data_IF_236664010468
#
_entry.id   IF_236664010468
#
_cell.length_a   1.000
_cell.length_b   1.000
_cell.length_c   1.000
_cell.angle_alpha   90.00
_cell.angle_beta   90.00
_cell.angle_gamma   90.00
#
_symmetry.space_group_name_H-M   'P 1'
#
loop_
_entity.id
_entity.type
_entity.pdbx_description
1 polymer ?
#
# COMPACT_ATOMS: atom_id res chain seq x y z
N UNK A 1 -2.50 15.94 -14.64
CA UNK A 1 -1.19 15.43 -13.83
C UNK A 1 -1.52 14.08 -12.41
N UNK A 2 -0.74 13.10 -12.45
CA UNK A 2 -1.25 12.07 -11.28
C UNK A 2 -1.14 12.59 -9.82
N UNK A 3 -2.16 12.69 -8.88
CA UNK A 3 -2.31 13.04 -7.80
C UNK A 3 -2.66 11.94 -6.70
N UNK A 4 -2.48 11.14 -7.65
CA UNK A 4 -2.61 9.51 -6.43
C UNK A 4 -1.62 8.35 -7.12
N UNK A 5 -1.34 7.92 -6.08
CA UNK A 5 -0.62 6.58 -5.74
C UNK A 5 -1.13 5.22 -5.26
N UNK A 6 -1.06 4.22 -6.03
CA UNK A 6 -1.39 2.73 -5.80
C UNK A 6 0.15 2.14 -5.53
N UNK A 7 -0.49 1.67 -3.99
CA UNK A 7 0.90 0.58 -3.45
C UNK A 7 0.02 -0.63 -3.61
N UNK A 8 0.71 -1.85 -3.90
CA UNK A 8 -0.33 -3.48 -3.48
C UNK A 8 1.03 -4.34 -3.18
N UNK A 9 1.39 -4.91 -2.12
CA UNK A 9 2.08 -6.08 -2.34
C UNK A 9 1.50 -7.47 -1.44
N UNK A 10 2.12 -8.68 -1.94
CA UNK A 10 1.25 -9.47 -1.02
C UNK A 10 2.65 -9.91 0.29
N UNK A 11 1.98 -9.78 1.56
CA UNK A 11 2.66 -10.19 2.46
C UNK A 11 3.41 -11.68 2.60
N UNK A 12 4.21 -12.20 3.39
CA UNK A 12 4.51 -13.44 3.87
C UNK A 12 3.18 -14.35 4.32
N UNK A 13 3.22 -15.27 4.36
CA UNK A 13 2.44 -16.11 5.12
C UNK A 13 2.32 -16.00 5.92
N UNK A 14 0.60 -15.82 6.82
CA UNK A 14 0.42 -15.33 8.12
C UNK A 14 0.87 -14.07 8.61
N UNK A 15 1.66 -13.29 7.63
CA UNK A 15 2.21 -11.82 7.96
C UNK A 15 1.10 -10.91 7.77
N UNK A 16 0.31 -10.82 6.82
CA UNK A 16 -0.92 -9.53 6.82
C UNK A 16 -1.00 -8.86 7.90
N UNK A 17 -1.55 -9.24 8.72
CA UNK A 17 -1.37 -8.28 9.77
C UNK A 17 -0.58 -7.58 10.46
N UNK A 18 0.99 -7.88 10.56
CA UNK A 18 1.80 -7.41 10.64
C UNK A 18 2.59 -6.39 9.30
N UNK A 19 2.29 -6.92 8.32
CA UNK A 19 2.75 -6.10 7.60
C UNK A 19 1.41 -4.34 7.10
N UNK A 20 0.15 -4.86 7.73
CA UNK A 20 -1.27 -3.58 7.62
C UNK A 20 -0.22 -2.58 9.09
N UNK A 21 -0.31 -3.02 10.08
CA UNK A 21 0.74 -2.38 11.10
C UNK A 21 1.97 -1.41 10.60
N UNK A 22 2.73 -2.20 9.71
CA UNK A 22 3.51 -1.53 9.35
C UNK A 22 3.30 -0.15 8.69
N UNK A 23 2.31 -0.81 7.54
CA UNK A 23 1.80 0.12 6.74
C UNK A 23 1.12 1.14 7.26
N UNK A 24 0.19 1.01 8.50
CA UNK A 24 0.00 2.32 9.36
C UNK A 24 1.06 2.73 10.43
N UNK A 25 1.73 2.75 10.68
CA UNK A 25 2.76 3.48 10.91
C UNK A 25 3.51 4.14 10.58
N UNK A 26 3.86 3.53 9.01
CA UNK A 26 5.34 4.07 8.48
C UNK A 26 4.95 4.87 6.63
N UNK A 27 3.28 4.59 6.60
CA UNK A 27 2.88 5.33 5.59
C UNK A 27 2.34 6.84 6.08
N UNK A 28 2.29 8.48 5.46
CA UNK A 28 1.90 8.96 5.67
C UNK A 28 0.61 9.39 5.07
N UNK A 29 -0.20 10.31 5.43
CA UNK A 29 -1.34 10.10 4.70
C UNK A 29 -1.76 11.55 4.59
N UNK A 30 -2.73 12.12 3.18
CA UNK A 30 -4.14 11.22 3.49
C UNK A 30 -3.75 9.97 2.81
N UNK A 31 -3.87 8.70 2.89
CA UNK A 31 -3.90 7.16 2.43
C UNK A 31 -5.25 6.61 3.18
N UNK A 32 -5.67 5.84 2.07
CA UNK A 32 -6.31 4.33 2.61
C UNK A 32 -6.19 3.31 2.52
N UNK A 33 -6.04 2.32 3.54
CA UNK A 33 -5.83 0.70 3.50
C UNK A 33 -6.88 -0.06 3.35
N UNK A 34 -6.34 -1.06 2.70
CA UNK A 34 -7.51 -2.33 2.19
C UNK A 34 -6.82 -3.55 2.46
N UNK A 35 -7.52 -4.46 2.57
CA UNK A 35 -7.02 -6.19 3.13
C UNK A 35 -7.78 -6.55 1.51
N UNK A 36 -6.44 -7.35 0.77
CA UNK A 36 -6.88 -7.94 0.00
C UNK A 36 -7.27 -9.75 0.25
N UNK A 37 -7.58 -10.70 -0.60
CA UNK A 37 -7.52 -12.03 -0.71
C UNK A 37 -5.75 -11.98 -1.11
N UNK A 38 -5.61 -13.30 -0.38
CA UNK A 38 -4.33 -14.05 -0.71
C UNK A 38 -3.15 -12.85 0.25
N UNK A 39 -3.25 -12.51 1.03
CA UNK A 39 -2.30 -12.05 2.24
C UNK A 39 -2.14 -10.94 1.49
N UNK A 40 -3.02 -9.63 0.92
CA UNK A 40 -2.68 -8.47 0.23
C UNK A 40 -2.81 -7.29 0.85
N UNK A 41 -1.93 -6.22 0.73
CA UNK A 41 -2.62 -5.39 1.60
C UNK A 41 -2.57 -4.13 0.46
N UNK A 42 -3.09 -3.12 0.02
CA UNK A 42 -3.38 -2.29 -0.69
C UNK A 42 -3.04 -0.64 -0.03
N UNK A 43 -2.65 0.30 -0.40
CA UNK A 43 -2.64 1.56 0.18
C UNK A 43 -2.63 2.38 -1.49
N UNK A 44 -4.22 3.74 -1.28
CA UNK A 44 -4.53 4.53 -2.35
C UNK A 44 -4.13 5.54 -1.35
N UNK A 45 -2.85 6.39 -1.55
CA UNK A 45 -2.25 7.59 -1.28
C UNK A 45 -2.78 8.63 -1.80
N UNK A 46 -3.30 9.94 -1.49
CA UNK A 46 -3.16 11.16 -2.29
C UNK A 46 -2.12 12.01 -1.86
N UNK A 47 -1.81 12.51 -3.08
CA UNK A 47 -0.53 13.47 -2.83
C UNK A 47 0.93 12.86 -2.90
N UNK A 48 1.07 11.47 -2.76
CA UNK A 48 2.66 10.57 -2.71
C UNK A 48 2.73 10.57 -4.12
N UNK A 49 3.79 10.70 -4.23
CA UNK A 49 5.00 10.28 -5.22
C UNK A 49 5.56 8.65 -5.43
N UNK A 50 5.47 8.57 -4.09
CA UNK A 50 6.09 7.48 -3.86
C UNK A 50 6.02 6.68 -2.24
N UNK A 51 5.76 5.44 -1.68
CA UNK A 51 5.62 5.24 -0.46
C UNK A 51 6.81 4.40 -0.23
N UNK A 52 6.91 4.06 1.44
CA UNK A 52 8.05 3.26 1.75
C UNK A 52 7.98 1.82 1.48
N UNK A 53 9.40 1.47 1.40
CA UNK A 53 8.89 -0.34 1.42
C UNK A 53 8.96 -0.66 2.40
N UNK A 54 7.96 -1.95 2.66
CA UNK A 54 8.19 -2.59 3.79
C UNK A 54 9.50 -3.43 4.09
N UNK A 55 10.09 -3.57 5.18
CA UNK A 55 11.12 -4.73 5.98
C UNK A 55 11.01 -6.12 4.62
N UNK A 56 11.51 -6.59 3.86
CA UNK A 56 11.43 -7.67 3.05
C UNK A 56 11.43 -9.06 3.95
N UNK A 57 11.11 -9.29 5.23
CA UNK A 57 10.88 -10.98 5.39
C UNK A 57 8.91 -10.69 6.12
N UNK A 58 8.60 -9.51 5.40
CA UNK A 58 7.23 -8.99 5.76
C UNK A 58 6.69 -9.59 4.14
N UNK A 59 7.63 -9.66 3.08
CA UNK A 59 7.12 -9.74 1.37
C UNK A 59 6.82 -11.30 0.94
N UNK A 60 5.56 -11.43 0.41
CA UNK A 60 6.31 -12.33 -0.43
C UNK A 60 6.36 -12.11 -2.04
N UNK A 61 6.44 -11.09 -2.61
CA UNK A 61 6.85 -10.62 -3.51
C UNK A 61 7.33 -8.79 -3.54
N UNK A 62 7.96 -8.06 -4.05
CA UNK A 62 8.03 -6.83 -4.11
C UNK A 62 7.09 -6.22 -4.04
N UNK A 63 6.94 -4.65 -3.24
CA UNK A 63 5.52 -4.39 -4.11
C UNK A 63 5.69 -3.43 -5.27
N UNK A 64 4.27 -3.18 -5.82
CA UNK A 64 4.48 -2.92 -6.49
C UNK A 64 3.45 -0.96 -7.09
N UNK A 65 4.37 -0.06 -7.22
CA UNK A 65 3.53 0.86 -7.15
C UNK A 65 3.62 2.22 -8.34
N UNK A 66 1.98 2.54 -8.70
CA UNK A 66 2.23 3.27 -9.73
C UNK A 66 1.44 4.63 -9.51
N UNK A 67 1.57 5.58 -9.84
CA UNK A 67 0.76 6.77 -9.84
C UNK A 67 -0.52 6.83 -10.87
N UNK A 68 -1.90 7.42 -10.51
CA UNK A 68 -2.96 7.62 -11.49
C UNK A 68 -3.74 8.65 -10.67
N UNK A 69 -4.63 9.58 -11.70
CA UNK A 69 -5.64 10.28 -11.23
C UNK A 69 -7.07 10.11 -10.38
N UNK A 70 -7.00 11.22 -9.58
CA UNK A 70 -8.24 10.85 -8.88
C UNK A 70 -9.30 11.70 -9.77
N UNK A 71 -10.54 10.92 -9.84
CA UNK A 71 -11.44 11.28 -10.77
C UNK A 71 -12.47 12.38 -10.46
N UNK A 72 -13.42 11.50 -9.38
CA UNK A 72 -14.08 11.92 -8.17
C UNK A 72 -14.77 11.04 -7.25
N UNK A 73 -15.06 11.13 -6.20
CA UNK A 73 -15.82 10.60 -4.98
C UNK A 73 -17.50 10.57 -5.62
N UNK A 74 -18.06 9.26 -5.23
CA UNK A 74 -19.81 9.05 -5.21
C UNK A 74 -20.12 9.34 -4.50
#
# INVERSE_FOLDING_TARGET
MADTLMWEVRAAPGRRSELASWVVEHVPGPAEVYLGGQDRVVVIARGASRLPEPPPELLARPVAQWPFTHHRSL
#
